data_IF_001641128397
#
_entry.id   IF_001641128397
#
_cell.length_a   1.000
_cell.length_b   1.000
_cell.length_c   1.000
_cell.angle_alpha   90.00
_cell.angle_beta   90.00
_cell.angle_gamma   90.00
#
_symmetry.space_group_name_H-M   'P 1'
#
loop_
_entity.id
_entity.type
_entity.pdbx_description
1 polymer ?
#
# COMPACT_ATOMS: atom_id res chain seq x y z
N UNK A 1 4.68 -2.50 -9.57
CA UNK A 1 4.53 -2.53 -8.07
C UNK A 1 5.29 -1.62 -7.82
N UNK A 2 4.30 -1.22 -6.96
CA UNK A 2 4.88 -0.13 -5.88
C UNK A 2 6.18 -0.31 -4.95
N UNK A 3 7.17 -0.36 -4.83
CA UNK A 3 8.08 -0.75 -4.05
C UNK A 3 8.73 0.55 -2.82
N UNK A 4 8.26 0.74 -1.75
CA UNK A 4 8.26 1.98 -0.96
C UNK A 4 9.63 1.29 -0.33
N UNK A 5 10.85 2.19 -0.23
CA UNK A 5 11.91 2.06 -0.02
C UNK A 5 12.45 1.73 1.62
N UNK A 6 12.28 0.91 2.00
CA UNK A 6 12.09 0.23 3.59
C UNK A 6 13.21 0.99 4.45
N UNK A 7 14.32 1.77 3.62
CA UNK A 7 15.25 2.22 4.61
C UNK A 7 14.90 3.72 4.93
N UNK A 8 13.41 4.16 4.64
CA UNK A 8 13.06 5.91 5.30
C UNK A 8 12.03 5.69 7.01
N UNK A 9 12.64 5.38 7.61
CA UNK A 9 12.12 6.18 9.34
C UNK A 9 11.14 4.42 9.43
N UNK A 10 11.96 3.00 9.31
CA UNK A 10 10.67 1.82 10.20
C UNK A 10 11.96 1.92 11.31
N UNK A 11 11.00 2.19 12.53
CA UNK A 11 11.22 1.51 13.88
C UNK A 11 11.17 -0.21 13.42
N UNK A 12 12.42 -0.71 14.34
CA UNK A 12 12.50 -2.00 14.30
C UNK A 12 11.33 -2.57 15.29
N UNK A 13 10.47 -3.55 14.20
CA UNK A 13 9.51 -4.21 15.15
C UNK A 13 9.97 -5.86 14.97
N UNK A 14 9.35 -6.24 15.65
CA UNK A 14 9.60 -7.87 16.16
C UNK A 14 8.21 -8.54 16.23
N UNK A 15 7.87 -9.57 15.42
CA UNK A 15 7.18 -10.37 15.69
C UNK A 15 7.56 -11.49 16.78
N UNK A 16 6.97 -10.75 17.99
CA UNK A 16 7.19 -11.37 19.18
C UNK A 16 6.90 -13.13 19.48
N UNK A 17 5.66 -12.95 19.09
CA UNK A 17 4.92 -14.60 19.44
C UNK A 17 5.95 -15.22 18.43
N UNK A 18 6.19 -15.20 17.35
CA UNK A 18 7.61 -15.84 16.44
C UNK A 18 8.90 -16.28 16.92
N UNK A 19 9.27 -14.90 17.38
CA UNK A 19 10.37 -14.81 18.26
C UNK A 19 10.63 -16.04 19.34
N UNK A 20 8.95 -15.90 20.24
CA UNK A 20 9.09 -16.82 21.20
C UNK A 20 9.04 -18.47 20.68
N UNK A 21 8.89 -18.51 19.44
CA UNK A 21 8.64 -19.76 19.54
C UNK A 21 9.98 -20.15 18.60
N UNK A 22 10.85 -19.25 17.91
CA UNK A 22 12.00 -19.86 17.36
C UNK A 22 12.97 -20.22 18.76
N UNK A 23 13.00 -19.15 19.78
CA UNK A 23 13.98 -19.48 21.15
C UNK A 23 13.16 -20.88 21.92
N UNK A 24 11.48 -21.13 21.93
CA UNK A 24 11.37 -22.29 22.71
C UNK A 24 11.91 -23.75 21.61
N UNK A 25 12.12 -23.40 20.19
CA UNK A 25 12.85 -24.27 19.31
C UNK A 25 14.28 -24.72 19.98
N UNK A 26 14.93 -23.52 20.11
CA UNK A 26 16.24 -23.18 19.77
C UNK A 26 16.61 -23.97 21.21
N UNK A 27 15.75 -23.75 22.15
CA UNK A 27 16.11 -24.34 24.13
C UNK A 27 16.03 -25.86 23.73
N UNK A 28 14.76 -26.34 22.61
CA UNK A 28 15.07 -28.08 22.86
C UNK A 28 15.93 -28.23 21.95
N UNK A 29 16.65 -27.88 20.91
CA UNK A 29 17.27 -28.53 20.47
C UNK A 29 18.74 -28.27 21.23
N UNK A 30 18.97 -26.99 21.93
CA UNK A 30 20.12 -26.99 23.15
C UNK A 30 20.04 -28.12 24.14
N UNK A 31 18.99 -28.29 24.52
CA UNK A 31 18.74 -30.11 25.41
C UNK A 31 18.69 -31.14 24.73
N UNK A 32 18.99 -31.61 23.23
CA UNK A 32 18.51 -32.64 22.91
C UNK A 32 20.54 -32.52 22.78
N UNK A 33 21.00 -31.75 22.13
CA UNK A 33 22.77 -31.71 21.83
C UNK A 33 23.34 -31.86 23.00
N UNK A 34 22.45 -31.70 24.49
CA UNK A 34 23.76 -31.45 25.49
C UNK A 34 24.19 -29.90 25.48
N UNK A 35 24.50 -28.71 24.83
CA UNK A 35 24.96 -27.94 24.63
C UNK A 35 24.00 -26.68 25.23
N UNK A 36 24.33 -26.75 26.47
CA UNK A 36 23.99 -25.42 27.36
C UNK A 36 24.48 -23.72 27.17
N UNK A 37 24.20 -23.59 25.93
CA UNK A 37 24.79 -21.95 25.94
C UNK A 37 23.52 -20.73 25.64
N UNK A 38 23.89 -19.92 25.86
CA UNK A 38 22.92 -18.89 25.90
C UNK A 38 22.59 -18.61 24.14
N UNK A 39 21.59 -18.32 24.30
CA UNK A 39 20.92 -18.17 22.85
C UNK A 39 21.32 -16.45 22.47
N UNK A 40 21.98 -16.37 20.95
CA UNK A 40 22.07 -15.41 20.80
C UNK A 40 21.28 -14.65 19.87
N UNK A 41 20.77 -12.94 20.77
CA UNK A 41 19.37 -12.39 19.97
C UNK A 41 19.26 -11.79 18.79
N UNK A 42 20.53 -11.42 18.18
CA UNK A 42 20.53 -11.14 16.67
C UNK A 42 20.44 -12.37 16.03
N UNK A 43 20.89 -13.72 16.49
CA UNK A 43 19.97 -14.95 15.51
C UNK A 43 18.59 -15.23 15.29
N UNK A 44 18.27 -14.73 16.63
CA UNK A 44 16.45 -14.94 16.41
C UNK A 44 15.87 -13.93 15.73
N UNK A 45 16.60 -12.11 15.96
CA UNK A 45 16.23 -11.59 14.63
C UNK A 45 16.78 -12.05 13.60
N UNK A 46 17.56 -12.70 13.33
CA UNK A 46 17.72 -12.73 12.04
C UNK A 46 16.74 -13.92 11.07
N UNK A 47 15.90 -14.75 11.82
CA UNK A 47 15.27 -15.46 11.57
C UNK A 47 14.14 -15.38 10.41
N UNK A 48 14.00 -15.76 9.39
CA UNK A 48 12.90 -14.97 8.48
C UNK A 48 11.57 -14.71 9.14
N UNK A 49 11.31 -13.73 8.84
CA UNK A 49 9.51 -13.54 9.35
C UNK A 49 9.85 -12.73 11.02
N UNK A 50 10.77 -13.08 11.94
CA UNK A 50 10.80 -12.62 13.48
C UNK A 50 11.17 -10.83 13.03
N UNK A 51 12.12 -10.48 12.11
CA UNK A 51 12.29 -8.78 11.82
C UNK A 51 10.90 -8.98 10.77
N UNK A 52 9.90 -7.70 11.90
CA UNK A 52 8.67 -7.05 11.12
C UNK A 52 9.49 -6.00 9.97
N UNK A 53 9.19 -5.83 8.95
CA UNK A 53 9.43 -4.76 8.48
C UNK A 53 7.76 -3.86 8.17
N UNK A 54 8.03 -2.90 9.52
CA UNK A 54 7.33 -2.15 9.12
C UNK A 54 6.12 -2.02 8.32
N UNK A 55 4.78 -2.63 8.61
CA UNK A 55 3.41 -2.57 7.65
C UNK A 55 3.41 -0.80 7.40
N UNK A 56 3.64 -0.58 6.02
CA UNK A 56 3.42 0.93 6.01
C UNK A 56 1.51 0.59 6.46
N UNK A 57 1.24 1.93 6.86
CA UNK A 57 -0.56 1.71 7.17
C UNK A 57 -1.36 1.62 6.06
N UNK A 58 -1.16 0.28 5.21
CA UNK A 58 -2.05 0.38 4.09
C UNK A 58 -3.27 0.63 3.96
N UNK A 59 -4.13 0.60 5.26
CA UNK A 59 -5.73 1.36 5.66
C UNK A 59 -5.62 2.96 4.94
N UNK A 60 -4.87 3.46 5.36
CA UNK A 60 -4.16 4.86 5.31
C UNK A 60 -3.99 4.97 3.72
N UNK A 61 -3.25 4.52 2.80
CA UNK A 61 -3.02 4.18 1.72
C UNK A 61 -3.98 3.56 0.54
N UNK A 62 -4.58 3.03 1.20
CA UNK A 62 -6.21 2.78 0.43
C UNK A 62 -7.36 3.45 0.61
N UNK A 63 -7.48 4.34 1.70
CA UNK A 63 -8.14 4.88 2.00
C UNK A 63 -8.27 6.73 0.88
N UNK A 64 -6.32 7.07 1.00
CA UNK A 64 -6.17 8.41 0.18
C UNK A 64 -6.18 8.11 -1.17
N UNK A 65 -5.99 6.49 -1.68
CA UNK A 65 -6.04 5.89 -3.17
C UNK A 65 -7.60 6.23 -3.68
N UNK A 66 -8.46 5.66 -3.22
CA UNK A 66 -10.26 5.93 -3.24
C UNK A 66 -10.68 7.13 -3.79
N UNK A 67 -10.23 7.97 -2.84
CA UNK A 67 -10.71 9.51 -2.78
C UNK A 67 -10.12 10.24 -3.77
N UNK A 68 -8.54 9.68 -4.37
CA UNK A 68 -8.12 10.44 -5.51
C UNK A 68 -9.05 9.83 -6.59
N UNK A 69 -9.77 8.74 -6.37
CA UNK A 69 -10.15 7.98 -7.69
C UNK A 69 -11.23 8.56 -7.87
N UNK A 70 -12.56 8.63 -7.41
CA UNK A 70 -13.55 9.62 -7.17
C UNK A 70 -13.06 10.62 -7.70
N UNK A 71 -12.44 11.71 -6.79
CA UNK A 71 -12.18 12.77 -7.65
C UNK A 71 -12.19 12.88 -8.64
N UNK A 72 -11.06 12.12 -9.24
CA UNK A 72 -11.21 12.04 -10.47
C UNK A 72 -12.27 11.37 -11.69
N UNK A 73 -12.76 10.63 -11.19
CA UNK A 73 -14.07 10.32 -11.71
C UNK A 73 -15.03 11.66 -12.02
N UNK A 74 -15.01 12.16 -11.19
CA UNK A 74 -15.76 13.27 -10.76
C UNK A 74 -15.64 14.41 -11.93
N UNK A 75 -13.78 14.57 -12.11
CA UNK A 75 -13.35 16.04 -12.49
C UNK A 75 -13.69 14.52 -14.43
N UNK A 76 -13.52 13.71 -14.42
CA UNK A 76 -13.88 13.18 -15.87
C UNK A 76 -15.09 13.45 -16.29
N UNK A 77 -16.15 13.62 -15.50
CA UNK A 77 -17.72 13.36 -15.90
C UNK A 77 -18.02 14.90 -16.25
N UNK A 78 -18.02 15.73 -15.63
CA UNK A 78 -17.90 17.40 -15.68
C UNK A 78 -17.06 17.81 -17.20
N UNK A 79 -15.56 17.12 -17.20
CA UNK A 79 -15.10 17.37 -18.49
C UNK A 79 -16.03 16.46 -19.79
N UNK A 80 -16.46 15.93 -19.73
CA UNK A 80 -17.52 15.02 -20.75
C UNK A 80 -18.76 15.83 -20.85
N UNK A 81 -19.13 16.54 -19.95
CA UNK A 81 -20.49 17.26 -19.88
C UNK A 81 -20.31 18.87 -20.47
N UNK A 82 -19.09 19.58 -20.05
CA UNK A 82 -18.63 20.33 -20.71
C UNK A 82 -18.44 20.70 -22.58
N UNK A 83 -17.82 19.08 -22.43
CA UNK A 83 -17.09 19.12 -24.26
C UNK A 83 -18.76 18.69 -25.07
N UNK A 84 -19.74 17.86 -24.01
CA UNK A 84 -20.90 17.96 -24.76
C UNK A 84 -22.06 19.11 -25.17
N UNK A 85 -21.82 19.93 -24.09
CA UNK A 85 -22.65 20.99 -23.89
C UNK A 85 -22.22 22.51 -25.13
N UNK A 86 -20.61 22.38 -24.99
CA UNK A 86 -19.61 23.09 -26.06
C UNK A 86 -20.14 22.30 -27.84
N UNK A 87 -19.89 21.22 -27.90
CA UNK A 87 -20.34 20.30 -29.16
C UNK A 87 -22.44 20.67 -29.27
N UNK A 88 -22.78 20.61 -28.43
CA UNK A 88 -24.29 21.07 -28.77
C UNK A 88 -24.05 22.53 -29.02
N UNK A 89 -24.05 23.37 -28.53
CA UNK A 89 -23.93 24.75 -29.02
C UNK A 89 -23.52 25.27 -30.37
N UNK A 90 -22.21 24.26 -30.75
CA UNK A 90 -21.81 24.15 -31.90
C UNK A 90 -22.44 23.46 -33.46
N UNK A 91 -23.55 22.80 -32.96
CA UNK A 91 -24.20 22.31 -33.59
C UNK A 91 -25.79 23.09 -33.95
N UNK A 92 -26.26 23.50 -32.59
CA UNK A 92 -26.69 24.89 -33.11
C UNK A 92 -26.60 25.98 -33.99
N UNK A 93 -25.54 26.49 -33.30
CA UNK A 93 -24.63 27.44 -34.28
C UNK A 93 -24.94 26.81 -35.87
N UNK A 94 -24.54 25.96 -36.00
CA UNK A 94 -24.58 25.21 -37.68
C UNK A 94 -26.14 25.44 -38.44
N UNK A 95 -26.85 25.07 -37.64
CA UNK A 95 -28.20 24.92 -37.59
C UNK A 95 -29.00 26.11 -38.24
N UNK A 96 -28.35 27.19 -37.13
CA UNK A 96 -29.38 28.02 -37.03
C UNK A 96 -28.68 29.25 -38.63
N UNK A 97 -27.17 28.81 -39.00
CA UNK A 97 -26.41 29.39 -40.15
C UNK A 97 -27.04 29.21 -41.06
N UNK A 98 -27.63 27.83 -41.38
CA UNK A 98 -28.35 26.93 -42.56
C UNK A 98 -29.74 27.49 -42.70
N UNK A 99 -30.69 27.64 -41.85
CA UNK A 99 -31.87 28.12 -41.67
C UNK A 99 -32.02 29.63 -42.06
N UNK A 100 -30.86 30.51 -41.88
CA UNK A 100 -30.99 31.70 -42.56
C UNK A 100 -30.63 32.12 -44.14
N UNK A 101 -30.35 30.92 -44.50
CA UNK A 101 -30.22 30.97 -45.71
C UNK A 101 -31.12 30.71 -47.10
#
# INVERSE_FOLDING_TARGET
RFEANPAAKAELSINEALATQVIKAAEQVMHMTGELSRINPFQVMQWPGVMETPEQNMDEVNKELLAAFDEAISEFIEARGREGDNMKALIEQRLDAITAE
#
